data_IF_098639246654
#
_entry.id   IF_098639246654
#
_cell.length_a   1.000
_cell.length_b   1.000
_cell.length_c   1.000
_cell.angle_alpha   90.00
_cell.angle_beta   90.00
_cell.angle_gamma   90.00
#
_symmetry.space_group_name_H-M   'P 1'
#
loop_
_entity.id
_entity.type
_entity.pdbx_description
1 polymer ?
#
# COMPACT_ATOMS: atom_id res chain seq x y z
N UNK A 1 -2.00 1.70 -7.50
CA UNK A 1 -1.30 2.22 -6.50
C UNK A 1 -0.31 0.57 -5.83
N UNK A 2 -0.91 0.15 -5.90
CA UNK A 2 -0.44 -1.37 -5.40
C UNK A 2 1.00 -2.24 -6.11
N UNK A 3 0.69 -2.33 -7.32
CA UNK A 3 1.44 -3.16 -8.38
C UNK A 3 3.12 -1.95 -8.24
N UNK A 4 3.02 -0.55 -8.15
CA UNK A 4 4.31 0.15 -8.49
C UNK A 4 4.70 -0.01 -6.94
N UNK A 5 4.35 -0.31 -5.74
CA UNK A 5 4.85 -0.39 -4.48
C UNK A 5 5.18 -1.97 -4.03
N UNK A 6 4.73 -2.52 -4.97
CA UNK A 6 5.36 -4.42 -5.29
C UNK A 6 6.30 -4.16 -6.01
N UNK A 7 6.45 -3.78 -7.04
CA UNK A 7 7.52 -3.50 -8.06
C UNK A 7 8.73 -2.73 -7.29
N UNK A 8 8.53 -1.60 -6.37
CA UNK A 8 9.70 -1.27 -5.90
C UNK A 8 10.30 -1.48 -4.87
N UNK A 9 9.39 -2.43 -4.29
CA UNK A 9 9.81 -3.23 -3.48
C UNK A 9 11.14 -4.64 -4.08
N UNK A 10 10.75 -5.33 -5.16
CA UNK A 10 10.85 -6.48 -5.52
C UNK A 10 12.24 -6.13 -6.90
N UNK A 11 12.25 -4.90 -6.82
CA UNK A 11 13.13 -4.67 -8.46
C UNK A 11 14.20 -3.41 -8.02
N UNK A 12 15.19 -3.61 -8.78
CA UNK A 12 15.46 -2.84 -8.56
C UNK A 12 16.30 -1.56 -10.18
N UNK A 13 15.34 -2.18 -11.04
CA UNK A 13 15.00 -1.40 -11.59
C UNK A 13 14.33 -0.40 -12.41
N UNK A 14 13.09 -0.19 -11.26
CA UNK A 14 12.00 0.66 -11.51
C UNK A 14 12.83 2.30 -11.61
N UNK A 15 12.09 2.99 -12.41
CA UNK A 15 12.63 4.41 -12.25
C UNK A 15 11.14 5.13 -11.28
N UNK A 16 11.90 6.55 -11.03
CA UNK A 16 10.99 7.14 -10.22
C UNK A 16 9.87 7.86 -10.91
N UNK A 17 9.96 8.32 -12.61
CA UNK A 17 9.01 8.36 -13.17
C UNK A 17 7.54 7.38 -13.86
N UNK A 18 8.09 6.29 -13.35
CA UNK A 18 7.42 4.56 -13.57
C UNK A 18 6.51 4.71 -12.47
N UNK A 19 6.75 4.89 -11.03
CA UNK A 19 6.15 4.84 -9.90
C UNK A 19 5.44 5.95 -9.53
N UNK A 20 5.36 7.07 -9.84
CA UNK A 20 4.67 8.40 -9.87
C UNK A 20 3.75 8.65 -10.81
N UNK A 21 4.05 8.40 -12.04
CA UNK A 21 2.81 8.83 -13.41
C UNK A 21 1.99 7.13 -13.24
N UNK A 22 2.42 6.29 -13.23
CA UNK A 22 1.56 4.87 -13.33
C UNK A 22 0.17 4.66 -12.07
N UNK A 23 0.28 5.22 -11.40
CA UNK A 23 -0.91 5.48 -10.72
C UNK A 23 -1.93 6.29 -11.08
N UNK A 24 -1.21 7.72 -11.88
CA UNK A 24 -2.09 8.59 -12.45
C UNK A 24 -2.61 7.87 -13.90
N UNK A 25 -1.49 7.81 -14.78
CA UNK A 25 -2.28 7.27 -15.89
C UNK A 25 -3.13 6.05 -15.79
N UNK A 26 -2.55 4.90 -15.04
CA UNK A 26 -4.27 3.61 -14.37
C UNK A 26 -5.00 4.51 -14.30
N UNK A 27 -5.37 5.33 -13.14
CA UNK A 27 -6.17 6.78 -12.50
C UNK A 27 -7.27 7.08 -13.81
N UNK A 28 -6.63 7.83 -14.79
CA UNK A 28 -6.95 7.91 -15.95
C UNK A 28 -7.78 7.19 -16.78
N UNK A 29 -7.03 6.14 -17.38
CA UNK A 29 -7.74 5.05 -17.91
C UNK A 29 -8.86 4.32 -17.58
N UNK A 30 -8.81 3.97 -15.93
CA UNK A 30 -9.91 3.70 -15.33
C UNK A 30 -11.21 4.49 -15.54
N UNK A 31 -11.11 5.73 -15.41
CA UNK A 31 -12.12 6.19 -15.66
C UNK A 31 -12.52 6.71 -16.42
N UNK A 32 -12.14 6.60 -17.54
CA UNK A 32 -12.40 6.38 -19.07
C UNK A 32 -12.91 5.58 -19.37
N UNK A 33 -12.47 4.52 -18.88
CA UNK A 33 -13.14 3.18 -19.58
C UNK A 33 -14.22 3.07 -18.72
N UNK A 34 -14.62 3.15 -17.42
CA UNK A 34 -15.65 3.32 -16.83
C UNK A 34 -16.90 4.25 -17.06
N UNK A 35 -16.67 5.31 -17.54
CA UNK A 35 -17.67 6.41 -18.05
C UNK A 35 -17.74 5.98 -19.60
N UNK A 36 -17.05 5.49 -20.43
CA UNK A 36 -17.11 4.89 -21.94
C UNK A 36 -17.94 4.02 -21.83
N UNK A 37 -18.02 2.90 -20.73
CA UNK A 37 -18.70 1.70 -21.08
C UNK A 37 -19.71 2.11 -20.55
N UNK A 38 -20.51 2.62 -19.94
CA UNK A 38 -21.44 3.26 -19.01
C UNK A 38 -22.24 3.56 -20.48
N UNK A 39 -21.79 4.97 -21.13
CA UNK A 39 -22.19 5.12 -22.06
C UNK A 39 -22.42 4.20 -23.27
N UNK A 40 -21.55 3.90 -23.41
CA UNK A 40 -21.73 2.09 -24.47
C UNK A 40 -22.61 0.91 -24.40
N UNK A 41 -22.87 0.62 -23.66
CA UNK A 41 -24.20 -0.05 -22.90
C UNK A 41 -25.23 0.68 -22.48
N UNK A 42 -25.59 1.42 -22.07
CA UNK A 42 -26.61 2.06 -21.34
C UNK A 42 -26.73 3.84 -22.18
N UNK A 43 -26.54 4.12 -22.72
CA UNK A 43 -26.45 5.34 -24.16
C UNK A 43 -27.04 6.51 -23.12
N UNK A 44 -26.79 6.42 -21.89
CA UNK A 44 -26.86 7.37 -20.95
C UNK A 44 -25.99 7.71 -19.51
N UNK A 45 -25.13 8.50 -19.21
CA UNK A 45 -24.50 8.54 -17.97
C UNK A 45 -25.47 8.98 -16.97
N UNK A 46 -25.73 8.32 -15.95
CA UNK A 46 -26.28 8.68 -14.71
C UNK A 46 -26.14 8.34 -13.93
N UNK A 47 -26.51 8.30 -12.44
CA UNK A 47 -26.15 7.40 -10.92
C UNK A 47 -26.57 5.85 -11.06
N UNK A 48 -27.38 5.87 -11.82
CA UNK A 48 -27.56 4.31 -11.67
C UNK A 48 -27.12 3.41 -13.23
N UNK A 49 -26.82 4.10 -13.80
CA UNK A 49 -25.77 3.26 -14.99
C UNK A 49 -24.72 3.11 -14.89
N UNK A 50 -23.97 3.98 -14.24
CA UNK A 50 -22.97 4.34 -13.62
C UNK A 50 -22.24 3.27 -12.70
N UNK A 51 -23.21 3.20 -11.30
CA UNK A 51 -23.89 2.40 -10.54
C UNK A 51 -23.99 0.94 -11.07
N UNK A 52 -24.08 0.73 -12.38
CA UNK A 52 -24.24 -1.01 -12.46
C UNK A 52 -23.09 -1.90 -12.66
N UNK A 53 -23.32 -2.83 -12.22
CA UNK A 53 -22.03 -4.09 -12.01
C UNK A 53 -21.17 -4.71 -13.28
N UNK A 54 -21.48 -4.11 -14.57
CA UNK A 54 -20.70 -4.43 -15.72
C UNK A 54 -20.04 -2.79 -15.98
N UNK A 55 -20.30 -1.61 -15.69
CA UNK A 55 -19.57 -0.40 -15.75
C UNK A 55 -18.69 -0.18 -14.50
N UNK A 56 -19.17 -0.62 -13.49
CA UNK A 56 -18.20 -0.60 -12.49
C UNK A 56 -16.91 -1.72 -12.11
N UNK A 57 -17.43 -3.18 -13.00
CA UNK A 57 -16.49 -4.39 -13.16
C UNK A 57 -15.06 -3.58 -14.24
N UNK A 58 -15.87 -3.08 -15.18
CA UNK A 58 -14.79 -2.60 -16.56
C UNK A 58 -13.53 -1.49 -16.01
N UNK A 59 -14.24 -0.47 -14.81
CA UNK A 59 -13.59 0.29 -14.49
C UNK A 59 -12.88 0.00 -13.67
N UNK A 60 -12.58 -0.83 -12.38
CA UNK A 60 -12.01 -1.77 -11.19
C UNK A 60 -11.19 -2.74 -11.90
N UNK A 61 -11.05 -3.20 -12.98
CA UNK A 61 -10.57 -4.09 -14.33
C UNK A 61 -8.92 -3.20 -14.78
N UNK A 62 -9.56 -1.94 -14.98
CA UNK A 62 -8.39 -1.56 -15.47
C UNK A 62 -7.76 -0.18 -14.82
N UNK A 63 -8.46 -0.12 -13.25
CA UNK A 63 -8.02 0.65 -12.46
C UNK A 63 -6.39 -0.70 -11.99
N UNK A 64 -6.64 -1.92 -11.91
CA UNK A 64 -6.26 -3.15 -11.37
C UNK A 64 -5.19 -3.44 -12.75
N UNK A 65 -5.02 -3.82 -13.86
CA UNK A 65 -4.54 -4.07 -14.96
C UNK A 65 -3.28 -3.33 -15.39
N UNK A 66 -3.94 -1.76 -15.49
CA UNK A 66 -2.99 -0.92 -16.41
C UNK A 66 -2.06 -0.62 -15.63
N UNK A 67 -1.41 -0.67 -14.59
CA UNK A 67 -0.07 -1.00 -13.88
C UNK A 67 0.85 -1.54 -14.46
N UNK A 68 0.36 -2.65 -14.96
CA UNK A 68 1.27 -4.01 -15.70
C UNK A 68 1.36 -3.58 -17.14
N UNK A 69 0.82 -2.22 -17.70
CA UNK A 69 1.22 -2.38 -18.68
C UNK A 69 2.50 -0.78 -18.82
N UNK A 70 2.01 0.07 -17.90
CA UNK A 70 2.59 1.54 -17.82
C UNK A 70 3.94 1.30 -17.51
N UNK A 71 3.90 0.25 -16.19
CA UNK A 71 5.62 0.08 -15.57
C UNK A 71 6.43 -0.42 -16.53
N UNK A 72 6.13 -1.31 -17.05
CA UNK A 72 7.20 -1.49 -18.07
C UNK A 72 7.31 -0.80 -19.45
N UNK A 73 6.25 -0.07 -19.94
CA UNK A 73 6.62 0.86 -20.60
C UNK A 73 7.48 1.58 -20.37
N UNK A 74 7.02 2.94 -19.53
CA UNK A 74 8.02 3.74 -18.64
C UNK A 74 9.09 3.55 -18.71
N UNK A 75 9.48 2.29 -17.89
CA UNK A 75 10.76 1.75 -17.84
C UNK A 75 11.58 1.82 -19.00
N UNK A 76 10.72 0.97 -20.13
CA UNK A 76 11.18 0.66 -21.24
C UNK A 76 12.35 2.27 -22.10
N UNK A 77 10.83 3.30 -21.56
CA UNK A 77 11.16 5.03 -22.57
C UNK A 77 12.57 5.54 -21.40
N UNK A 78 12.45 5.61 -20.28
CA UNK A 78 13.17 5.71 -19.48
C UNK A 78 13.66 4.91 -18.47
N UNK A 79 15.01 4.12 -18.83
CA UNK A 79 15.42 2.84 -17.80
C UNK A 79 16.10 4.23 -16.59
N UNK A 80 15.97 2.79 -15.56
CA UNK A 80 16.83 3.32 -14.46
C UNK A 80 18.66 3.37 -14.70
N UNK A 81 19.18 4.25 -14.84
CA UNK A 81 20.52 4.10 -14.61
C UNK A 81 21.56 4.01 -13.93
N UNK A 82 20.77 4.46 -12.16
CA UNK A 82 21.15 3.77 -11.07
C UNK A 82 20.60 3.02 -10.61
N UNK A 83 20.33 1.94 -10.87
CA UNK A 83 19.79 0.64 -9.94
C UNK A 83 20.00 1.09 -8.20
N UNK A 84 18.79 0.44 -7.60
CA UNK A 84 19.20 0.72 -6.17
C UNK A 84 19.64 -0.32 -5.56
N UNK A 85 20.51 -0.09 -4.16
CA UNK A 85 21.55 -1.07 -4.13
C UNK A 85 20.71 -1.99 -2.69
N UNK A 86 20.31 -2.83 -2.66
CA UNK A 86 19.44 -3.18 -1.11
C UNK A 86 20.72 -3.65 -0.25
N UNK A 87 21.64 -4.10 -0.46
CA UNK A 87 22.76 -4.01 0.23
C UNK A 87 23.34 -2.87 1.27
N UNK A 88 23.20 -1.95 0.56
CA UNK A 88 23.69 -0.41 1.17
C UNK A 88 22.14 -0.10 2.17
N UNK A 89 21.24 -0.51 1.93
CA UNK A 89 19.98 -0.47 2.64
C UNK A 89 20.13 -1.19 3.94
N UNK A 90 20.40 -2.35 3.81
CA UNK A 90 20.57 -3.08 4.97
C UNK A 90 21.57 -2.55 6.28
N UNK A 91 22.16 -1.41 5.40
CA UNK A 91 23.45 -0.94 6.26
C UNK A 91 22.95 0.17 7.12
N UNK A 92 21.96 0.75 6.81
CA UNK A 92 21.49 2.24 7.32
C UNK A 92 20.89 1.77 8.79
N UNK A 93 22.25 2.28 9.76
CA UNK A 93 21.55 1.83 10.89
C UNK A 93 20.43 3.29 11.86
N UNK A 94 19.12 2.87 12.14
CA UNK A 94 18.88 3.89 12.81
C UNK A 94 19.07 4.83 13.27
N UNK A 95 18.75 5.99 13.21
CA UNK A 95 19.08 6.87 14.60
C UNK A 95 18.76 6.79 15.84
N UNK A 96 17.74 6.11 16.19
CA UNK A 96 17.24 5.57 17.48
C UNK A 96 18.37 4.38 17.86
N UNK A 97 18.84 3.96 17.46
CA UNK A 97 20.11 3.24 17.11
C UNK A 97 21.30 3.61 18.30
N UNK A 98 21.43 4.78 17.76
CA UNK A 98 22.79 5.81 18.69
C UNK A 98 22.09 6.88 19.50
N UNK A 99 21.00 6.91 19.86
CA UNK A 99 20.73 7.51 20.62
C UNK A 99 19.91 6.59 22.16
N UNK A 100 19.85 5.33 21.70
CA UNK A 100 19.93 4.01 22.62
C UNK A 100 21.24 3.45 22.96
N UNK A 101 21.71 4.41 24.15
CA UNK A 101 23.14 3.97 24.59
C UNK A 101 23.27 2.82 24.66
N UNK A 102 23.67 1.50 23.91
CA UNK A 102 23.90 0.40 23.09
C UNK A 102 23.87 -1.06 24.12
N UNK A 103 22.66 -1.06 25.05
CA UNK A 103 22.59 -1.73 25.94
C UNK A 103 22.82 -3.43 25.24
N UNK A 104 23.59 -3.56 25.16
CA UNK A 104 23.72 -5.04 24.70
C UNK A 104 21.98 -6.04 24.36
N UNK A 105 21.15 -5.69 25.38
CA UNK A 105 20.36 -6.30 25.39
C UNK A 105 19.17 -6.17 24.19
N UNK A 106 18.87 -5.10 23.48
CA UNK A 106 18.72 -4.36 22.47
C UNK A 106 19.17 -5.14 21.40
N UNK A 107 20.28 -5.09 21.18
CA UNK A 107 20.90 -5.62 19.62
C UNK A 107 20.96 -7.03 19.80
N UNK A 108 20.43 -7.53 21.16
CA UNK A 108 20.02 -9.16 21.26
C UNK A 108 18.79 -9.46 21.27
N UNK A 109 18.23 -8.65 20.99
CA UNK A 109 16.45 -8.66 21.04
C UNK A 109 16.16 -8.48 19.66
N UNK A 110 16.85 -7.90 18.82
CA UNK A 110 16.57 -7.76 17.57
C UNK A 110 17.40 -8.99 16.30
N UNK A 111 18.43 -9.69 17.15
CA UNK A 111 18.97 -10.42 16.60
C UNK A 111 18.06 -11.79 17.14
N UNK A 112 17.67 -12.08 18.00
CA UNK A 112 16.54 -12.51 18.20
C UNK A 112 15.68 -12.44 17.54
N UNK A 113 14.90 -11.82 17.37
CA UNK A 113 14.04 -11.45 16.33
C UNK A 113 14.01 -11.53 14.63
N UNK A 114 15.28 -11.82 14.34
CA UNK A 114 15.82 -11.81 12.77
C UNK A 114 15.85 -13.15 12.68
N UNK A 115 16.44 -13.93 13.68
CA UNK A 115 16.45 -15.51 14.24
C UNK A 115 15.29 -16.00 13.87
N UNK A 116 14.33 -15.48 14.63
CA UNK A 116 12.69 -16.74 14.82
C UNK A 116 12.23 -15.66 13.39
N UNK A 117 12.29 -14.93 12.97
CA UNK A 117 11.57 -14.62 11.36
C UNK A 117 12.05 -15.27 10.66
N UNK A 118 13.35 -15.69 10.65
CA UNK A 118 13.80 -16.46 9.65
C UNK A 118 13.62 -18.04 9.96
N UNK A 119 13.38 -18.38 10.18
CA UNK A 119 13.70 -19.98 10.79
C UNK A 119 11.83 -20.24 10.86
N UNK A 120 11.06 -19.31 11.10
CA UNK A 120 9.44 -19.28 10.80
C UNK A 120 9.13 -18.53 9.45
N UNK A 121 9.84 -18.21 8.53
CA UNK A 121 9.91 -17.94 7.41
C UNK A 121 8.48 -18.69 6.55
N UNK A 122 8.98 -19.94 5.97
CA UNK A 122 7.86 -21.03 5.61
C UNK A 122 6.47 -20.81 6.35
N UNK A 123 6.36 -21.06 7.61
CA UNK A 123 5.30 -21.03 8.26
C UNK A 123 4.09 -19.59 7.68
N UNK A 124 5.07 -18.59 7.98
CA UNK A 124 4.49 -17.27 8.14
C UNK A 124 4.17 -17.18 6.51
N UNK A 125 4.69 -17.90 5.66
CA UNK A 125 4.56 -17.59 4.26
C UNK A 125 3.26 -18.61 3.91
N UNK A 126 3.13 -19.82 4.44
CA UNK A 126 2.34 -20.73 4.45
C UNK A 126 0.66 -19.90 4.65
N UNK A 127 0.86 -19.33 5.99
CA UNK A 127 0.05 -19.12 6.48
C UNK A 127 -1.06 -17.11 5.89
N UNK A 128 0.15 -17.06 5.35
CA UNK A 128 -0.46 -15.94 4.72
C UNK A 128 -0.80 -15.87 3.38
N UNK A 129 -0.55 -17.56 2.29
CA UNK A 129 -0.76 -17.90 1.17
C UNK A 129 -2.33 -18.34 1.50
N UNK A 130 -2.02 -18.80 2.84
CA UNK A 130 -4.03 -19.49 3.30
C UNK A 130 -4.96 -18.84 3.46
N UNK A 131 -4.27 -17.88 4.75
CA UNK A 131 -5.51 -16.59 4.31
C UNK A 131 -5.82 -15.85 3.36
N UNK A 132 -4.98 -15.61 2.14
CA UNK A 132 -5.67 -14.95 1.24
C UNK A 132 -5.86 -15.95 0.13
N UNK A 133 -5.88 -16.62 -0.37
CA UNK A 133 -6.91 -17.94 -0.89
C UNK A 133 -7.94 -18.40 -0.60
N UNK A 134 -8.23 -18.13 1.17
CA UNK A 134 -9.41 -18.26 1.91
C UNK A 134 -10.29 -16.64 1.82
N UNK A 135 -9.71 -15.63 2.20
CA UNK A 135 -10.78 -14.28 1.51
C UNK A 135 -10.67 -14.07 0.03
N UNK A 136 -9.92 -14.66 -0.98
CA UNK A 136 -9.96 -13.95 -1.92
C UNK A 136 -10.65 -15.16 -3.07
N UNK A 137 -10.63 -16.34 -2.38
CA UNK A 137 -11.50 -17.12 -3.55
C UNK A 137 -12.27 -18.13 -2.54
N UNK A 138 -11.50 -18.71 -1.62
CA UNK A 138 -12.87 -19.65 -0.84
C UNK A 138 -14.09 -19.00 -0.38
N UNK A 139 -14.04 -17.68 0.56
CA UNK A 139 -15.05 -17.32 1.04
C UNK A 139 -15.99 -16.45 0.19
N UNK A 140 -15.29 -15.57 -1.08
CA UNK A 140 -16.64 -15.38 -2.39
C UNK A 140 -17.01 -16.54 -2.84
N UNK A 141 -16.18 -17.41 -3.59
CA UNK A 141 -16.99 -18.34 -4.23
C UNK A 141 -18.07 -19.39 -4.20
N UNK A 142 -17.89 -19.54 -3.52
CA UNK A 142 -19.21 -20.21 -2.52
C UNK A 142 -20.63 -19.41 -2.75
N UNK A 143 -20.16 -18.16 -2.03
CA UNK A 143 -21.66 -17.02 -2.44
C UNK A 143 -21.66 -16.88 -3.80
N UNK A 144 -20.90 -16.73 -4.67
CA UNK A 144 -21.73 -16.39 -6.41
C UNK A 144 -21.95 -17.98 -6.67
N UNK A 145 -21.47 -19.17 -6.34
CA UNK A 145 -21.58 -20.26 -7.41
C UNK A 145 -23.19 -20.57 -6.47
N UNK A 146 -23.37 -20.07 -5.08
CA UNK A 146 -24.53 -20.75 -4.86
C UNK A 146 -25.92 -19.78 -5.06
N UNK A 147 -26.01 -18.35 -5.58
CA UNK A 147 -26.33 -17.18 -5.87
C UNK A 147 -26.62 -16.55 -4.59
N UNK A 148 -26.02 -16.70 -3.51
CA UNK A 148 -26.40 -16.31 -2.16
C UNK A 148 -27.29 -15.10 -2.03
N UNK A 149 -28.31 -14.90 -1.40
CA UNK A 149 -29.03 -13.29 -1.21
C UNK A 149 -28.43 -13.24 -0.05
N UNK A 150 -27.93 -12.10 0.44
CA UNK A 150 -28.01 -11.70 2.15
C UNK A 150 -29.16 -11.49 2.72
N UNK A 151 -29.51 -11.62 3.59
CA UNK A 151 -30.45 -11.21 4.84
C UNK A 151 -30.21 -10.16 5.13
N UNK A 152 -31.22 -8.78 4.93
CA UNK A 152 -31.38 -7.27 6.02
C UNK A 152 -30.32 -7.32 6.58
N UNK A 153 -30.93 -8.20 7.43
CA UNK A 153 -30.31 -8.18 9.56
C UNK A 153 -28.81 -8.80 9.16
N UNK A 154 -28.24 -9.99 8.60
CA UNK A 154 -27.04 -9.93 7.89
C UNK A 154 -25.87 -8.89 7.64
N UNK A 155 -26.46 -8.41 6.47
CA UNK A 155 -25.77 -7.16 5.56
C UNK A 155 -25.37 -6.00 6.39
N UNK A 156 -26.31 -5.49 7.37
CA UNK A 156 -26.36 -4.44 8.23
C UNK A 156 -25.48 -4.75 9.66
N UNK A 157 -25.41 -6.35 10.25
CA UNK A 157 -24.24 -6.09 10.94
C UNK A 157 -23.12 -6.03 10.61
N UNK A 158 -22.84 -6.80 8.94
CA UNK A 158 -21.67 -6.96 8.30
C UNK A 158 -20.79 -5.20 7.70
N UNK A 159 -21.97 -4.61 7.66
CA UNK A 159 -21.63 -3.15 7.22
C UNK A 159 -21.38 -2.38 8.74
N UNK A 160 -21.96 -2.78 9.85
CA UNK A 160 -21.62 -2.38 11.11
C UNK A 160 -20.50 -1.90 11.70
N UNK A 161 -20.11 -3.67 11.69
CA UNK A 161 -18.95 -4.36 12.03
C UNK A 161 -17.49 -3.26 10.80
N UNK A 162 -18.00 -3.94 9.78
CA UNK A 162 -16.64 -2.96 9.01
C UNK A 162 -16.70 -1.84 9.30
N UNK A 163 -17.54 -0.86 9.43
CA UNK A 163 -17.30 0.54 10.08
C UNK A 163 -16.50 0.95 11.24
N UNK A 164 -16.65 -0.27 12.25
CA UNK A 164 -16.01 -0.14 13.49
C UNK A 164 -14.75 -0.76 13.68
N UNK A 165 -14.78 -1.57 12.44
CA UNK A 165 -13.16 -1.93 12.45
C UNK A 165 -12.34 -0.84 11.11
N UNK A 166 -12.84 -0.21 10.38
CA UNK A 166 -12.19 0.84 9.70
C UNK A 166 -11.58 1.71 10.88
N UNK A 167 -12.83 2.37 11.65
CA UNK A 167 -12.33 3.37 12.73
C UNK A 167 -11.15 2.92 13.53
N UNK A 168 -11.18 1.71 14.05
CA UNK A 168 -10.10 1.17 14.91
C UNK A 168 -8.55 1.62 14.57
N UNK A 169 -9.20 0.63 13.02
CA UNK A 169 -7.92 0.75 12.38
C UNK A 169 -7.08 1.84 11.84
N UNK A 170 -7.63 2.92 11.34
CA UNK A 170 -7.39 4.39 11.72
C UNK A 170 -6.82 5.02 12.74
N UNK A 171 -7.22 4.48 13.86
CA UNK A 171 -6.68 5.08 14.59
C UNK A 171 -5.06 4.53 15.32
N UNK A 172 -5.18 3.14 15.22
CA UNK A 172 -4.18 2.05 15.37
C UNK A 172 -2.95 2.19 14.48
N UNK A 173 -3.21 2.54 12.84
CA UNK A 173 -2.27 3.20 11.84
C UNK A 173 -1.77 4.18 11.98
N UNK A 174 -2.89 5.46 11.87
CA UNK A 174 -2.92 6.33 11.40
C UNK A 174 -2.67 7.22 12.83
N UNK A 175 -3.25 7.30 14.03
CA UNK A 175 -2.94 7.78 15.12
C UNK A 175 -1.86 7.75 15.73
N UNK A 176 -2.14 6.00 16.10
CA UNK A 176 -0.92 5.93 17.18
C UNK A 176 0.87 6.14 16.41
N UNK A 177 1.18 5.86 15.44
CA UNK A 177 2.54 6.36 15.00
C UNK A 177 2.75 7.97 15.48
N UNK A 178 1.63 8.86 15.26
CA UNK A 178 1.62 9.73 15.22
C UNK A 178 1.97 10.49 16.83
N UNK A 179 1.35 10.34 17.84
CA UNK A 179 1.34 10.07 19.30
C UNK A 179 2.81 9.32 19.60
N UNK A 180 3.17 8.67 19.26
CA UNK A 180 3.98 7.65 19.15
C UNK A 180 5.64 8.94 19.53
N UNK A 181 5.86 8.85 18.32
CA UNK A 181 6.17 9.52 17.66
C UNK A 181 6.27 11.40 17.80
N UNK A 182 5.87 11.96 18.58
CA UNK A 182 5.24 13.33 18.54
C UNK A 182 6.44 13.84 19.27
N UNK A 183 7.39 13.29 20.39
CA UNK A 183 8.53 13.63 21.07
C UNK A 183 9.65 14.04 20.03
N UNK A 184 9.95 12.67 18.83
CA UNK A 184 10.95 12.95 18.09
C UNK A 184 10.43 13.94 16.78
N UNK A 185 9.51 14.15 16.58
CA UNK A 185 8.29 15.38 15.51
C UNK A 185 9.13 16.66 16.34
N UNK A 186 9.27 16.33 17.45
CA UNK A 186 9.20 17.85 18.23
C UNK A 186 11.13 18.29 18.38
N UNK A 187 11.39 17.10 18.17
CA UNK A 187 13.22 17.23 18.08
C UNK A 187 13.78 17.46 16.66
N UNK A 188 13.20 17.05 15.51
CA UNK A 188 13.43 17.65 14.83
C UNK A 188 13.20 18.88 13.96
N UNK A 189 12.16 19.32 14.43
CA UNK A 189 11.36 20.72 13.93
C UNK A 189 12.50 21.58 14.64
N UNK A 190 12.91 21.64 15.79
CA UNK A 190 14.02 22.10 16.83
C UNK A 190 14.73 21.98 16.05
N UNK A 191 15.51 21.22 15.63
CA UNK A 191 17.04 20.67 15.07
C UNK A 191 17.37 22.02 13.46
N UNK A 192 15.83 21.54 12.77
CA UNK A 192 15.80 22.67 11.68
C UNK A 192 15.69 23.68 11.29
N UNK A 193 14.74 24.41 12.71
CA UNK A 193 15.09 25.68 13.43
C UNK A 193 16.48 25.77 13.74
N UNK A 194 17.02 25.50 14.26
CA UNK A 194 18.58 26.24 14.51
C UNK A 194 19.25 26.13 13.32
N UNK A 195 19.08 24.54 12.60
CA UNK A 195 20.11 24.78 11.34
C UNK A 195 19.36 25.93 10.20
N UNK A 196 18.47 26.12 10.39
CA UNK A 196 18.02 27.38 9.32
C UNK A 196 18.77 28.91 10.05
N UNK A 197 18.40 29.08 11.08
CA UNK A 197 19.58 30.25 11.59
C UNK A 197 20.43 30.29 12.37
N UNK A 198 21.78 29.22 12.10
CA UNK A 198 22.57 28.54 11.70
C UNK A 198 23.39 29.07 10.38
N UNK A 199 22.80 28.54 9.13
CA UNK A 199 22.80 29.17 7.92
C UNK A 199 22.56 30.52 7.58
N UNK A 200 21.54 31.42 8.14
CA UNK A 200 21.09 32.46 7.62
C UNK A 200 22.18 33.46 7.87
N UNK A 201 23.21 33.12 9.35
CA UNK A 201 24.29 33.64 10.38
C UNK A 201 25.42 33.77 9.71
N UNK A 202 25.67 32.72 8.54
CA UNK A 202 26.80 32.70 8.13
C UNK A 202 27.04 33.03 6.60
N UNK A 203 26.14 33.58 6.39
CA UNK A 203 26.19 35.12 5.21
C UNK A 203 26.09 36.46 5.45
#
# INVERSE_FOLDING_TARGET
>A
AVIPVIVTLLSTKQNKLAVCLTPLLGLICSIISWLLTTKYFFEKINIQTTGSNLSMLIGNLVALLSPCLFIPLLNLIKPNENPYDFVSMRRIALIEDDLINTNNSTIVEIERAIIYLKDNSRFICFLAIGITICFIIIWPWPMFASSYIFSETFFICWICFGIIWLLISFSIVGIYPIIQHFQTIKSIFRLIYFDIKTFLQRD
#
